data_IF_127927542733
#
_entry.id   IF_127927542733
#
_cell.length_a   1.000
_cell.length_b   1.000
_cell.length_c   1.000
_cell.angle_alpha   90.00
_cell.angle_beta   90.00
_cell.angle_gamma   90.00
#
_symmetry.space_group_name_H-M   'P 1'
#
loop_
_entity.id
_entity.type
_entity.pdbx_description
1 polymer ?
#
# COMPACT_ATOMS: atom_id res chain seq x y z
N UNK A 1 -6.07 -8.66 -15.00
CA UNK A 1 -6.30 -9.36 -14.08
C UNK A 1 -7.81 -8.77 -13.39
N UNK A 2 -8.34 -9.87 -12.62
CA UNK A 2 -9.73 -9.13 -12.27
C UNK A 2 -9.80 -9.00 -10.71
N UNK A 3 -10.32 -8.37 -9.85
CA UNK A 3 -10.82 -8.97 -8.01
C UNK A 3 -11.35 -10.04 -8.12
N UNK A 4 -11.14 -11.21 -7.19
CA UNK A 4 -12.17 -12.44 -6.54
C UNK A 4 -13.33 -11.80 -6.52
N UNK A 5 -14.15 -12.98 -6.94
CA UNK A 5 -15.92 -12.34 -6.69
C UNK A 5 -16.32 -11.63 -5.12
N UNK A 6 -15.46 -12.45 -4.42
CA UNK A 6 -16.44 -11.93 -2.78
C UNK A 6 -15.58 -10.29 -3.07
N UNK A 7 -14.32 -10.49 -3.24
CA UNK A 7 -13.69 -8.68 -3.30
C UNK A 7 -14.53 -7.62 -3.91
N UNK A 8 -14.90 -7.93 -5.46
CA UNK A 8 -15.44 -7.42 -6.41
C UNK A 8 -16.85 -6.91 -5.43
N UNK A 9 -17.74 -7.93 -4.87
CA UNK A 9 -18.55 -7.96 -4.24
C UNK A 9 -18.78 -6.59 -3.20
N UNK A 10 -17.44 -6.72 -2.61
CA UNK A 10 -17.24 -6.00 -0.82
C UNK A 10 -17.41 -4.62 -1.65
N UNK A 11 -16.26 -4.42 -2.31
CA UNK A 11 -15.66 -3.05 -3.03
C UNK A 11 -17.14 -2.44 -3.87
N UNK A 12 -17.58 -3.47 -4.83
CA UNK A 12 -18.74 -1.92 -5.48
C UNK A 12 -20.06 -1.92 -5.52
N UNK A 13 -20.76 -3.74 -4.66
CA UNK A 13 -22.12 -3.51 -4.32
C UNK A 13 -22.28 -2.96 -2.91
N UNK A 14 -21.21 -3.32 -1.95
CA UNK A 14 -21.42 -3.44 -0.50
C UNK A 14 -21.13 -2.04 0.22
N UNK A 15 -19.76 -1.60 -0.46
CA UNK A 15 -19.22 -0.38 -0.07
C UNK A 15 -19.30 0.56 -1.12
N UNK A 16 -20.34 0.61 -1.74
CA UNK A 16 -20.70 1.64 -3.16
C UNK A 16 -19.64 2.48 -4.03
N UNK A 17 -18.50 1.30 -4.17
CA UNK A 17 -17.39 2.45 -4.87
C UNK A 17 -17.69 2.44 -6.08
N UNK A 18 -17.38 3.71 -6.68
CA UNK A 18 -17.45 4.32 -8.05
C UNK A 18 -15.84 4.35 -8.54
N UNK A 19 -16.31 3.99 -10.06
CA UNK A 19 -15.30 3.93 -11.06
C UNK A 19 -15.12 5.29 -11.81
N UNK A 20 -14.42 6.23 -11.47
CA UNK A 20 -13.82 7.60 -12.31
C UNK A 20 -12.79 7.73 -12.53
N UNK A 21 -12.65 6.72 -13.73
CA UNK A 21 -11.06 6.89 -14.62
C UNK A 21 -10.92 8.36 -14.72
N UNK A 22 -11.40 9.41 -15.31
CA UNK A 22 -11.37 10.44 -15.59
C UNK A 22 -11.26 11.86 -14.80
N UNK A 23 -11.52 11.84 -13.40
CA UNK A 23 -11.15 12.43 -12.52
C UNK A 23 -9.84 12.58 -12.42
N UNK A 24 -9.49 13.86 -12.88
CA UNK A 24 -8.13 14.38 -12.31
C UNK A 24 -6.80 14.66 -11.12
N UNK A 25 -8.13 14.93 -10.20
CA UNK A 25 -8.36 15.82 -9.27
C UNK A 25 -8.35 14.93 -7.73
N UNK A 26 -8.19 13.57 -8.23
CA UNK A 26 -8.40 12.73 -6.71
C UNK A 26 -6.81 12.36 -6.54
N UNK A 27 -7.05 13.51 -5.02
CA UNK A 27 -6.28 13.39 -4.23
C UNK A 27 -6.44 12.77 -2.95
N UNK A 28 -6.63 11.71 -1.99
CA UNK A 28 -6.79 10.98 -1.06
C UNK A 28 -6.74 12.14 0.21
N UNK A 29 -6.36 12.97 0.09
CA UNK A 29 -6.06 13.71 0.99
C UNK A 29 -7.14 14.49 1.68
N UNK A 30 -8.43 14.62 0.61
CA UNK A 30 -9.48 15.18 1.34
C UNK A 30 -10.30 14.13 1.94
N UNK A 31 -10.55 14.68 3.13
CA UNK A 31 -11.70 14.07 4.32
C UNK A 31 -13.15 13.74 3.56
N UNK A 32 -13.26 13.24 2.44
CA UNK A 32 -14.51 13.57 1.71
C UNK A 32 -14.73 11.96 1.40
N UNK A 33 -15.90 11.80 2.39
CA UNK A 33 -16.42 10.34 2.20
C UNK A 33 -16.79 10.05 0.47
N UNK A 34 -17.51 11.02 -0.21
CA UNK A 34 -17.59 10.48 -1.59
C UNK A 34 -16.59 10.84 -2.75
N UNK A 35 -14.97 11.56 -2.19
CA UNK A 35 -14.29 11.22 -2.78
C UNK A 35 -13.34 10.04 -2.59
N UNK A 36 -13.37 9.40 -0.99
CA UNK A 36 -13.08 8.50 -0.90
C UNK A 36 -13.47 7.31 -1.71
N UNK A 37 -14.90 7.25 -1.74
CA UNK A 37 -15.51 6.25 -2.77
C UNK A 37 -15.19 6.22 -4.43
N UNK A 38 -15.14 7.35 -4.60
CA UNK A 38 -14.64 7.33 -6.30
C UNK A 38 -12.89 7.12 -6.24
N UNK A 39 -12.25 7.35 -4.83
CA UNK A 39 -10.83 6.88 -4.65
C UNK A 39 -10.82 5.38 -4.81
N UNK A 40 -11.75 4.86 -3.92
CA UNK A 40 -11.77 2.98 -3.62
C UNK A 40 -12.34 2.93 -5.25
N UNK A 41 -12.90 2.95 -5.71
CA UNK A 41 -13.60 2.41 -6.92
C UNK A 41 -12.37 2.40 -7.93
N UNK A 42 -11.56 3.53 -7.94
CA UNK A 42 -10.60 3.69 -9.02
C UNK A 42 -9.29 3.37 -9.05
N UNK A 43 -9.23 3.70 -7.33
CA UNK A 43 -7.72 3.08 -7.47
C UNK A 43 -7.19 1.45 -6.82
N UNK A 44 -7.59 1.11 -5.52
CA UNK A 44 -7.75 -0.05 -4.76
C UNK A 44 -7.70 -1.33 -6.06
N UNK A 45 -8.59 -1.14 -7.09
CA UNK A 45 -8.64 -2.52 -8.12
C UNK A 45 -7.22 -2.50 -8.50
N UNK A 46 -6.55 -1.34 -9.01
CA UNK A 46 -5.45 -1.51 -9.58
C UNK A 46 -4.27 -1.48 -9.08
N UNK A 47 -4.27 -1.04 -7.49
CA UNK A 47 -3.27 -1.06 -6.63
C UNK A 47 -2.95 -2.88 -6.25
N UNK A 48 -3.95 -3.18 -5.89
CA UNK A 48 -4.23 -4.90 -5.89
C UNK A 48 -3.96 -5.68 -6.97
N UNK A 49 -4.50 -5.27 -8.23
CA UNK A 49 -3.92 -6.17 -9.44
C UNK A 49 -1.98 -5.65 -9.61
N UNK A 50 -1.53 -4.70 -9.32
CA UNK A 50 -0.52 -4.21 -9.16
C UNK A 50 0.40 -5.07 -8.46
N UNK A 51 0.00 -5.10 -7.16
CA UNK A 51 0.87 -5.40 -6.23
C UNK A 51 0.85 -7.13 -6.55
N UNK A 52 -0.28 -7.93 -6.87
CA UNK A 52 -0.28 -9.06 -6.81
C UNK A 52 0.37 -9.65 -8.26
N UNK A 53 0.49 -8.52 -9.13
CA UNK A 53 1.17 -9.26 -10.25
C UNK A 53 2.70 -9.18 -10.00
N UNK A 54 3.16 -7.53 -9.31
CA UNK A 54 4.67 -7.71 -8.94
C UNK A 54 5.30 -8.63 -8.12
N UNK A 55 4.25 -8.76 -6.81
CA UNK A 55 4.66 -9.70 -6.01
C UNK A 55 4.16 -11.46 -5.71
N UNK A 56 3.75 -11.65 -7.04
CA UNK A 56 3.68 -13.54 -7.95
C UNK A 56 5.07 -13.07 -8.61
N UNK A 57 5.52 -12.47 -9.20
CA UNK A 57 6.21 -12.71 -10.39
C UNK A 57 7.88 -12.75 -9.32
N UNK A 58 7.90 -11.68 -8.85
CA UNK A 58 9.01 -11.53 -7.75
C UNK A 58 8.95 -13.10 -6.59
N UNK A 59 8.25 -13.52 -5.95
CA UNK A 59 8.11 -14.73 -5.18
C UNK A 59 8.39 -16.23 -6.06
N UNK A 60 7.80 -15.96 -7.52
CA UNK A 60 8.27 -17.01 -8.31
C UNK A 60 9.72 -17.50 -8.35
N UNK A 61 10.74 -16.15 -8.55
CA UNK A 61 11.78 -15.74 -9.06
C UNK A 61 12.80 -16.11 -7.80
N UNK A 62 12.48 -15.36 -6.50
CA UNK A 62 13.12 -15.54 -5.73
C UNK A 62 12.22 -16.06 -4.08
N UNK A 63 11.61 -17.25 -4.48
CA UNK A 63 11.09 -17.91 -3.22
C UNK A 63 11.96 -18.15 -2.03
N UNK A 64 13.80 -18.54 -2.07
CA UNK A 64 14.53 -18.80 -1.27
C UNK A 64 14.59 -18.01 0.22
N UNK A 65 14.49 -17.43 0.05
CA UNK A 65 14.72 -15.96 1.24
C UNK A 65 13.14 -15.74 2.07
N UNK A 66 12.18 -16.32 1.57
CA UNK A 66 10.89 -16.50 2.25
C UNK A 66 10.22 -17.72 2.39
N UNK A 67 10.60 -18.39 2.10
CA UNK A 67 9.88 -20.16 1.51
C UNK A 67 9.91 -20.43 2.98
N UNK A 68 10.69 -20.75 4.03
CA UNK A 68 10.61 -21.21 5.94
C UNK A 68 10.39 -19.84 6.28
N UNK A 69 9.77 -19.20 6.11
CA UNK A 69 9.43 -18.05 7.16
C UNK A 69 7.57 -18.50 7.24
N UNK A 70 7.55 -18.69 8.84
CA UNK A 70 6.15 -18.44 9.64
C UNK A 70 5.54 -17.38 9.93
N UNK A 71 6.06 -16.41 9.63
CA UNK A 71 5.95 -14.87 10.10
C UNK A 71 6.20 -14.19 9.32
N UNK A 72 5.53 -12.87 8.93
CA UNK A 72 6.07 -11.79 8.55
C UNK A 72 5.67 -10.64 8.38
N UNK A 73 6.44 -9.81 8.62
CA UNK A 73 5.96 -8.02 8.97
C UNK A 73 5.98 -7.35 7.82
N UNK A 74 5.49 -6.27 7.65
CA UNK A 74 4.83 -5.43 6.56
C UNK A 74 4.84 -4.18 7.13
N UNK A 75 4.86 -3.03 6.40
CA UNK A 75 4.86 -1.64 6.76
C UNK A 75 4.82 -1.11 4.83
N UNK A 76 3.49 -0.48 5.02
CA UNK A 76 3.03 0.00 3.95
C UNK A 76 2.81 1.42 4.22
N UNK A 77 3.27 2.47 3.91
CA UNK A 77 3.57 4.10 3.60
C UNK A 77 2.50 4.75 3.22
N UNK A 78 1.71 5.16 2.89
CA UNK A 78 0.89 5.77 2.32
C UNK A 78 -0.26 4.62 1.57
N UNK A 79 -1.08 3.69 2.79
CA UNK A 79 -1.93 2.45 2.26
C UNK A 79 -3.50 2.51 1.67
N UNK A 80 -3.74 4.63 1.86
CA UNK A 80 -4.83 4.68 1.15
C UNK A 80 -5.77 3.69 1.79
N UNK A 81 -6.63 3.39 0.76
CA UNK A 81 -7.54 1.89 1.11
C UNK A 81 -6.97 0.48 0.91
N UNK A 82 -6.10 0.26 0.85
CA UNK A 82 -5.02 -0.75 0.83
C UNK A 82 -5.13 -1.83 -0.03
N UNK A 83 -5.03 -1.55 -1.31
CA UNK A 83 -5.71 -2.36 -2.45
C UNK A 83 -4.10 -3.31 -2.57
N UNK A 84 -3.06 -2.59 -2.31
CA UNK A 84 -1.64 -3.38 -2.44
C UNK A 84 -2.02 -4.15 -1.38
N UNK A 85 -1.88 -3.85 0.13
CA UNK A 85 -1.68 -5.27 1.14
C UNK A 85 -2.85 -6.49 0.46
N UNK A 86 -4.01 -5.96 0.26
CA UNK A 86 -4.77 -7.21 0.03
C UNK A 86 -4.18 -8.13 -1.12
N UNK A 87 -3.52 -7.09 -2.30
CA UNK A 87 -3.12 -7.65 -3.50
C UNK A 87 -1.85 -8.56 -2.43
N UNK A 88 -1.15 -8.34 -1.90
CA UNK A 88 0.11 -9.22 -1.82
C UNK A 88 -0.16 -9.96 -0.41
N UNK A 89 -1.28 -10.14 0.28
CA UNK A 89 -1.89 -11.02 1.10
C UNK A 89 -2.49 -12.49 0.36
N UNK A 90 -3.09 -11.97 -0.77
CA UNK A 90 -3.38 -12.76 -1.72
C UNK A 90 -2.03 -13.84 -2.26
N UNK A 91 -1.48 -13.47 -2.72
CA UNK A 91 -0.22 -14.01 -2.90
C UNK A 91 0.83 -14.39 -1.92
N UNK A 92 0.51 -13.92 -0.72
CA UNK A 92 1.27 -14.51 0.47
C UNK A 92 0.51 -15.91 0.47
N UNK A 93 -1.21 -16.72 0.43
CA UNK A 93 -1.93 -16.72 0.72
C UNK A 93 -1.67 -18.18 -0.32
N UNK A 94 -1.51 -18.10 -1.34
CA UNK A 94 -1.55 -19.02 -2.56
C UNK A 94 0.55 -19.29 -2.39
N UNK A 95 0.94 -18.65 -2.13
CA UNK A 95 2.62 -19.09 -2.69
C UNK A 95 3.15 -19.62 -1.10
N UNK A 96 2.83 -19.20 -0.29
CA UNK A 96 3.57 -19.52 1.06
C UNK A 96 2.64 -20.22 2.01
N UNK A 97 2.73 -21.73 1.81
CA UNK A 97 1.55 -22.96 2.85
C UNK A 97 2.08 -22.59 4.26
N UNK A 98 3.33 -22.20 4.70
CA UNK A 98 3.90 -22.64 6.01
C UNK A 98 3.42 -21.41 6.57
N UNK A 99 3.18 -19.89 6.11
CA UNK A 99 2.97 -18.72 6.69
C UNK A 99 1.76 -19.44 8.02
N UNK A 100 1.94 -19.09 9.20
CA UNK A 100 1.14 -18.75 10.07
C UNK A 100 0.94 -17.38 10.45
N UNK A 101 1.71 -16.24 10.35
CA UNK A 101 0.99 -15.42 10.73
C UNK A 101 1.67 -13.66 10.35
N UNK A 102 0.86 -12.73 9.68
CA UNK A 102 1.63 -11.51 9.32
C UNK A 102 1.11 -10.54 10.05
N UNK A 103 1.84 -9.36 10.38
CA UNK A 103 1.89 -8.37 11.38
C UNK A 103 2.14 -7.13 9.99
N UNK A 104 1.01 -5.93 9.80
CA UNK A 104 1.06 -5.54 9.33
C UNK A 104 1.19 -3.34 10.30
N UNK A 105 1.85 -2.87 9.40
CA UNK A 105 1.59 -1.52 10.17
C UNK A 105 1.75 -0.55 9.07
N UNK A 106 0.42 0.25 8.90
CA UNK A 106 0.03 0.72 7.82
C UNK A 106 -0.42 2.10 8.11
N UNK A 107 0.63 2.87 7.33
CA UNK A 107 0.29 4.65 7.71
C UNK A 107 -0.24 5.32 6.34
N UNK A 108 -1.69 6.12 6.62
CA UNK A 108 -1.88 6.83 5.75
C UNK A 108 -2.43 8.37 6.30
N UNK A 109 -2.50 9.46 5.15
CA UNK A 109 -2.97 10.74 6.08
C UNK A 109 -4.29 11.17 6.13
N UNK A 110 -5.29 10.16 5.14
CA UNK A 110 -6.52 10.00 5.16
C UNK A 110 -7.11 9.06 6.27
N UNK A 111 -7.84 9.62 7.07
CA UNK A 111 -8.26 8.67 8.03
C UNK A 111 -9.62 7.79 7.66
N UNK A 112 -10.40 8.17 6.66
CA UNK A 112 -11.15 7.86 6.19
C UNK A 112 -10.87 6.79 4.68
N UNK A 113 -9.98 6.75 4.28
CA UNK A 113 -9.57 5.78 3.74
C UNK A 113 -9.11 4.51 5.18
N UNK A 114 -7.90 5.05 5.48
CA UNK A 114 -7.91 4.03 6.77
C UNK A 114 -8.92 3.07 7.29
N UNK A 115 -9.77 3.83 7.51
CA UNK A 115 -11.17 3.20 7.89
C UNK A 115 -12.00 2.09 6.95
N UNK A 116 -11.61 2.50 6.52
CA UNK A 116 -12.22 1.53 4.78
C UNK A 116 -11.48 0.39 4.63
N UNK A 117 -10.16 0.50 4.50
CA UNK A 117 -8.83 -0.28 4.47
C UNK A 117 -9.09 -1.25 5.79
N UNK A 118 -9.52 -0.69 7.29
CA UNK A 118 -10.06 -1.94 8.17
C UNK A 118 -10.85 -2.38 8.04
N UNK A 119 -11.81 -1.94 7.46
CA UNK A 119 -13.42 -2.61 6.77
C UNK A 119 -13.19 -3.83 5.89
N UNK A 120 -12.27 -3.65 4.88
CA UNK A 120 -11.97 -4.63 3.40
C UNK A 120 -10.81 -5.64 4.09
N UNK A 121 -9.79 -5.08 5.47
CA UNK A 121 -9.03 -6.49 5.61
C UNK A 121 -9.12 -7.18 6.42
N UNK A 122 -10.66 -6.78 7.38
CA UNK A 122 -11.50 -7.67 8.63
C UNK A 122 -12.45 -8.42 7.65
N UNK A 123 -13.00 -8.15 6.42
CA UNK A 123 -13.40 -9.11 5.67
C UNK A 123 -12.44 -10.12 4.34
N UNK A 124 -10.78 -9.86 4.44
CA UNK A 124 -10.08 -10.16 3.82
C UNK A 124 -9.77 -11.60 5.07
N UNK A 125 -9.67 -11.17 6.22
CA UNK A 125 -9.05 -12.39 7.17
C UNK A 125 -9.95 -13.59 7.19
N UNK A 126 -10.96 -13.37 6.73
CA UNK A 126 -11.98 -14.33 6.60
C UNK A 126 -11.80 -15.55 5.38
N UNK A 127 -11.08 -14.70 4.83
CA UNK A 127 -10.55 -15.51 2.88
C UNK A 127 -9.25 -16.04 3.27
N UNK A 128 -8.22 -15.49 4.59
CA UNK A 128 -6.65 -16.19 4.39
C UNK A 128 -6.56 -17.32 5.67
N UNK A 129 -5.76 -17.98 5.38
CA UNK A 129 -5.82 -18.96 6.38
C UNK A 129 -4.53 -18.62 7.76
N UNK A 130 -3.81 -17.60 7.44
CA UNK A 130 -2.79 -17.43 8.60
C UNK A 130 -3.29 -15.96 9.18
N UNK A 131 -3.01 -15.79 10.43
CA UNK A 131 -3.42 -14.80 11.13
C UNK A 131 -2.81 -13.71 10.85
N UNK A 132 -3.79 -12.47 10.46
CA UNK A 132 -3.55 -11.06 10.03
C UNK A 132 -3.59 -9.93 10.97
N UNK A 133 -2.92 -9.38 11.50
CA UNK A 133 -2.82 -8.50 12.43
C UNK A 133 -2.69 -7.23 11.71
N UNK A 134 -2.95 -6.12 12.77
CA UNK A 134 -2.93 -4.96 11.52
C UNK A 134 -2.56 -3.75 13.02
N UNK A 135 -1.96 -2.70 12.39
CA UNK A 135 -1.76 -1.69 13.18
C UNK A 135 -1.79 -0.21 12.25
N UNK A 136 -2.86 0.14 11.82
CA UNK A 136 -3.13 1.54 10.82
C UNK A 136 -3.35 2.69 12.03
N UNK A 137 -2.10 3.52 11.30
CA UNK A 137 -2.31 4.78 12.18
C UNK A 137 -2.42 6.60 10.86
N UNK A 138 -3.08 7.19 11.20
CA UNK A 138 -3.00 8.20 10.50
C UNK A 138 -1.96 9.68 10.65
N UNK A 139 -1.13 9.25 9.78
CA UNK A 139 -0.05 10.42 9.78
C UNK A 139 0.10 10.61 8.09
N UNK A 140 -0.70 12.47 8.38
CA UNK A 140 0.10 13.19 7.19
C UNK A 140 1.57 13.90 6.83
N UNK A 141 1.95 13.26 5.91
CA UNK A 141 3.56 13.85 5.04
C UNK A 141 2.84 14.64 4.09
N UNK A 142 3.50 15.77 4.58
CA UNK A 142 2.92 17.20 3.84
C UNK A 142 3.44 17.19 2.74
N UNK A 143 4.76 17.41 3.09
CA UNK A 143 5.93 17.51 2.54
C UNK A 143 7.34 16.59 2.47
N UNK A 144 7.95 16.64 1.60
CA UNK A 144 8.90 15.90 1.64
C UNK A 144 10.04 15.61 2.66
N UNK A 145 10.13 16.91 3.26
CA UNK A 145 10.50 17.01 5.01
C UNK A 145 10.46 16.42 5.85
N UNK A 146 9.05 16.48 5.79
CA UNK A 146 8.26 15.61 6.72
C UNK A 146 8.84 14.55 7.21
N UNK A 147 9.22 13.51 6.23
CA UNK A 147 9.47 11.79 6.44
C UNK A 147 10.08 11.97 7.64
N UNK A 148 10.65 12.92 8.51
CA UNK A 148 11.36 12.22 9.71
C UNK A 148 10.46 11.88 10.43
N UNK A 149 9.08 11.97 10.83
CA UNK A 149 8.17 11.51 11.01
C UNK A 149 7.85 10.11 11.63
N UNK A 150 8.59 9.34 10.31
CA UNK A 150 8.58 8.00 10.36
C UNK A 150 9.81 7.07 11.33
N UNK A 151 10.29 8.21 11.26
CA UNK A 151 11.68 7.54 12.72
C UNK A 151 11.08 7.42 14.21
N UNK A 152 9.63 8.55 14.39
CA UNK A 152 9.19 8.80 15.64
C UNK A 152 7.89 8.01 16.12
N UNK A 153 7.41 7.05 14.69
CA UNK A 153 5.99 6.07 14.76
C UNK A 153 6.54 4.97 14.62
N UNK A 154 7.67 4.99 13.45
CA UNK A 154 8.04 3.30 12.92
C UNK A 154 9.59 2.79 13.58
N UNK A 155 9.51 2.23 14.81
CA UNK A 155 10.23 1.63 15.19
C UNK A 155 11.21 0.18 14.90
N UNK A 156 10.58 -0.32 15.04
CA UNK A 156 10.44 -1.50 14.11
C UNK A 156 10.87 -1.80 12.84
N UNK A 157 11.32 -3.27 12.29
CA UNK A 157 11.91 -3.55 11.05
C UNK A 157 10.94 -4.85 10.67
N UNK A 158 11.03 -4.48 9.20
CA UNK A 158 10.16 -5.29 8.13
C UNK A 158 10.76 -6.00 7.62
N UNK A 159 9.63 -7.17 7.19
CA UNK A 159 10.46 -8.01 5.97
C UNK A 159 10.10 -7.71 4.50
N UNK A 160 8.76 -6.69 4.35
CA UNK A 160 8.16 -6.19 3.66
C UNK A 160 7.71 -4.55 3.41
N UNK A 161 8.66 -3.77 2.63
CA UNK A 161 8.37 -2.34 2.77
C UNK A 161 7.47 -2.45 1.93
N UNK A 162 6.14 -1.44 1.55
CA UNK A 162 5.06 -1.25 0.25
C UNK A 162 5.30 0.33 0.52
N UNK A 163 4.87 0.90 -0.58
CA UNK A 163 4.41 2.01 -0.88
C UNK A 163 3.64 2.53 -2.29
N UNK A 164 2.80 2.58 -2.86
CA UNK A 164 1.79 2.34 -4.03
C UNK A 164 1.30 3.94 -3.99
N UNK A 165 1.99 4.55 -4.78
CA UNK A 165 1.14 5.69 -5.36
C UNK A 165 1.00 6.79 -4.50
N UNK A 166 1.89 7.12 -3.64
CA UNK A 166 2.22 7.54 -2.33
C UNK A 166 3.13 8.69 -2.38
N UNK A 167 4.24 8.84 -3.26
CA UNK A 167 5.36 9.17 -2.86
C UNK A 167 4.74 10.22 -4.19
N UNK A 168 4.38 10.42 -4.97
CA UNK A 168 3.96 11.37 -5.62
C UNK A 168 2.82 12.27 -5.24
N UNK A 169 2.30 12.06 -4.19
CA UNK A 169 1.42 12.89 -2.93
C UNK A 169 2.23 14.22 -2.56
N UNK A 170 3.45 14.13 -1.97
CA UNK A 170 3.84 14.96 -1.03
C UNK A 170 5.29 14.92 -1.92
N UNK A 171 5.95 14.72 -3.09
CA UNK A 171 6.99 15.06 -3.54
C UNK A 171 6.75 15.86 -5.11
N UNK A 172 7.42 17.38 -5.00
CA UNK A 172 6.98 18.12 -5.81
C UNK A 172 8.24 17.73 -7.20
N UNK A 173 7.67 18.16 -8.63
CA UNK A 173 8.52 17.88 -9.67
C UNK A 173 10.23 18.09 -9.43
N UNK A 174 10.34 19.52 -8.67
CA UNK A 174 11.71 20.18 -8.24
C UNK A 174 12.23 18.75 -7.58
N UNK A 175 11.88 18.65 -6.76
CA UNK A 175 12.53 17.37 -5.54
C UNK A 175 12.84 16.30 -6.28
N UNK A 176 12.02 15.76 -7.18
CA UNK A 176 12.60 14.40 -7.72
C UNK A 176 13.70 14.85 -8.68
N UNK A 177 13.41 16.30 -9.78
CA UNK A 177 14.40 16.25 -10.49
C UNK A 177 16.18 17.12 -10.05
N UNK A 178 15.73 17.76 -9.15
CA UNK A 178 17.23 18.41 -8.57
C UNK A 178 17.18 17.60 -7.09
N UNK A 179 16.72 17.39 -6.42
CA UNK A 179 17.09 16.98 -4.96
C UNK A 179 16.94 15.28 -4.98
N UNK A 180 17.17 14.37 -5.57
CA UNK A 180 16.71 13.10 -5.83
C UNK A 180 16.05 12.22 -4.38
N UNK A 181 14.22 12.56 -4.86
CA UNK A 181 13.11 12.46 -3.74
C UNK A 181 13.64 11.25 -2.70
N UNK A 182 13.93 9.81 -4.57
CA UNK A 182 14.29 8.55 -3.91
C UNK A 182 15.00 7.76 -3.25
N UNK A 183 16.19 9.01 -2.83
CA UNK A 183 17.39 8.96 -2.74
C UNK A 183 17.21 9.18 -0.68
N UNK A 184 16.00 10.43 -0.72
CA UNK A 184 15.88 10.77 0.56
C UNK A 184 15.34 9.78 1.35
N UNK A 185 13.83 9.30 0.32
CA UNK A 185 12.56 8.46 0.81
C UNK A 185 13.40 7.62 1.16
N UNK A 186 14.86 7.14 0.73
CA UNK A 186 15.19 5.65 1.21
C UNK A 186 16.34 5.58 2.45
N UNK A 187 16.72 6.56 2.66
CA UNK A 187 17.36 7.11 3.63
C UNK A 187 16.31 7.17 5.28
N UNK A 188 14.90 6.89 5.25
CA UNK A 188 14.25 6.69 5.98
C UNK A 188 13.50 5.84 6.51
N UNK A 189 13.44 4.79 4.62
CA UNK A 189 12.36 3.75 4.91
C UNK A 189 13.96 2.19 5.19
N UNK A 190 15.38 2.15 4.31
CA UNK A 190 15.70 1.44 4.33
C UNK A 190 16.63 0.90 5.71
N UNK A 191 16.74 1.48 6.99
CA UNK A 191 16.96 1.68 7.96
C UNK A 191 15.56 0.66 8.64
N UNK A 192 14.38 1.01 8.07
CA UNK A 192 13.87 -0.17 8.97
C UNK A 192 13.48 -1.58 8.33
N UNK A 193 14.24 -2.17 7.39
CA UNK A 193 14.36 -3.67 6.67
C UNK A 193 14.65 -3.67 7.44
N UNK A 194 14.42 -5.54 7.73
CA UNK A 194 14.95 -6.55 8.43
C UNK A 194 16.33 -7.26 7.31
N UNK A 195 16.81 -8.11 7.98
CA UNK A 195 17.63 -9.07 6.96
C UNK A 195 17.02 -9.71 6.04
N UNK A 196 17.55 -9.84 4.90
CA UNK A 196 16.87 -10.74 4.06
C UNK A 196 15.28 -10.58 3.69
N UNK A 197 14.91 -8.97 3.20
CA UNK A 197 13.87 -8.03 3.75
C UNK A 197 13.61 -7.12 1.89
N UNK A 198 12.66 -7.13 1.28
CA UNK A 198 12.03 -6.06 0.32
C UNK A 198 11.63 -4.86 0.55
N UNK A 199 12.20 -3.97 -0.12
CA UNK A 199 11.37 -2.62 -0.21
C UNK A 199 10.75 -2.20 -1.56
N UNK A 200 9.25 -2.03 -1.92
CA UNK A 200 8.75 -1.65 -3.29
C UNK A 200 8.09 -0.49 -3.22
N UNK A 201 8.92 0.79 -3.88
CA UNK A 201 8.30 1.41 -4.15
C UNK A 201 7.52 1.70 -5.44
N UNK A 202 6.04 1.65 -5.84
CA UNK A 202 5.83 2.04 -6.91
C UNK A 202 4.67 3.29 -7.17
N UNK A 203 5.13 4.22 -7.95
CA UNK A 203 4.75 5.61 -7.99
C UNK A 203 4.36 5.98 -9.72
N UNK A 204 3.65 6.87 -9.62
CA UNK A 204 2.74 7.53 -11.09
C UNK A 204 4.42 8.35 -11.63
N UNK A 205 4.94 8.05 -12.78
CA UNK A 205 6.24 8.48 -13.43
C UNK A 205 5.69 9.71 -14.12
N UNK A 206 4.14 9.61 -14.82
CA UNK A 206 4.14 10.46 -15.92
C UNK A 206 3.27 11.74 -15.21
N UNK A 207 4.51 12.59 -15.33
CA UNK A 207 3.48 14.36 -15.26
C UNK A 207 2.64 14.34 -16.39
N UNK A 208 1.44 14.68 -16.19
CA UNK A 208 1.23 15.47 -17.41
C UNK A 208 1.47 16.70 -17.55
N UNK A 209 2.33 16.89 -18.71
CA UNK A 209 2.68 17.90 -18.97
C UNK A 209 1.66 18.86 -19.74
N UNK A 210 0.46 18.98 -19.09
CA UNK A 210 -0.80 19.98 -19.41
C UNK A 210 -1.38 20.85 -17.91
N UNK A 211 -0.51 21.10 -17.10
CA UNK A 211 -0.40 22.05 -16.71
C UNK A 211 0.25 23.72 -16.72
N UNK A 212 -0.01 23.97 -17.75
CA UNK A 212 0.30 25.55 -18.22
C UNK A 212 -0.58 26.60 -17.22
#
# INVERSE_FOLDING_TARGET
MKLPEWLDTLIFDKLEAQYCPRNSDMTNIDDDKEKTLNYLGTYFPRSYAESYCIFSEYFKSNNSDFADKEELSIFDFGSGTGGEIIGLLTVLEEQFPNLKKVWIVALDGNQNALRTYEKILNIAKTHIRFEVRNNSTPIMVEDFYDLHILDKVVNERFDIIISFKAVCEFVTKEQFEKQNAYEHIGKFLMPKLANNSIMLLEDITTYNNTSQ
#
